data_IF_265610754964
#
_entry.id   IF_265610754964
#
_cell.length_a   1.000
_cell.length_b   1.000
_cell.length_c   1.000
_cell.angle_alpha   90.00
_cell.angle_beta   90.00
_cell.angle_gamma   90.00
#
_symmetry.space_group_name_H-M   'P 1'
#
loop_
_entity.id
_entity.type
_entity.pdbx_description
1 polymer ?
#
# COMPACT_ATOMS: atom_id res chain seq x y z
N UNK A 1 41.44 3.12 -1.95
CA UNK A 1 40.62 3.37 -3.04
C UNK A 1 39.26 2.89 -2.27
N UNK A 2 38.52 3.01 -1.54
CA UNK A 2 37.87 2.10 -1.19
C UNK A 2 36.20 2.57 -0.66
N UNK A 3 35.22 1.91 -1.08
CA UNK A 3 34.04 0.99 -1.49
C UNK A 3 32.88 2.75 -0.54
N UNK A 4 32.15 2.73 -1.61
CA UNK A 4 31.15 3.68 -1.64
C UNK A 4 29.72 2.78 -1.30
N UNK A 5 29.12 3.13 0.18
CA UNK A 5 27.90 2.18 0.26
C UNK A 5 27.19 3.26 1.25
N UNK A 6 26.14 3.34 0.72
CA UNK A 6 25.13 4.01 2.13
C UNK A 6 24.94 5.56 1.96
N UNK A 7 23.83 6.15 1.21
CA UNK A 7 22.09 6.69 1.93
C UNK A 7 21.89 7.47 0.99
N UNK A 8 20.71 5.98 0.01
CA UNK A 8 19.92 7.59 -0.79
C UNK A 8 18.94 7.75 0.32
N UNK A 9 19.62 9.27 0.95
CA UNK A 9 18.61 9.84 1.22
C UNK A 9 17.57 10.43 0.00
N UNK A 10 16.45 10.62 0.75
CA UNK A 10 15.11 10.81 -0.04
C UNK A 10 15.10 11.97 -0.59
N UNK A 11 15.68 12.28 -1.51
CA UNK A 11 15.24 13.88 -2.47
C UNK A 11 13.88 14.02 -1.92
N UNK A 12 13.06 15.09 -1.15
CA UNK A 12 12.26 15.38 -1.59
C UNK A 12 12.38 16.57 -2.63
N UNK A 13 12.10 17.24 -3.30
CA UNK A 13 12.30 18.81 -4.04
C UNK A 13 11.62 19.76 -2.94
N UNK A 14 12.74 20.32 -2.45
CA UNK A 14 12.75 21.69 -1.76
C UNK A 14 11.54 22.67 -2.95
N UNK A 15 10.20 23.15 -3.32
CA UNK A 15 9.66 23.77 -4.16
C UNK A 15 10.15 25.16 -2.86
N UNK A 16 10.48 26.06 -3.19
CA UNK A 16 10.77 27.32 -2.78
C UNK A 16 9.83 28.13 -3.63
N UNK A 17 9.15 28.67 -2.65
CA UNK A 17 8.08 29.44 -3.12
C UNK A 17 8.50 30.87 -2.43
N UNK A 18 9.37 31.55 -2.77
CA UNK A 18 9.55 32.63 -2.53
C UNK A 18 8.99 33.83 -2.54
N UNK A 19 8.37 34.31 -1.50
CA UNK A 19 7.87 36.04 -1.02
C UNK A 19 8.84 36.48 -0.26
N UNK A 20 9.24 37.72 -1.46
CA UNK A 20 10.17 38.75 -0.84
C UNK A 20 9.54 39.02 0.67
N UNK A 21 9.79 38.74 1.97
CA UNK A 21 10.34 39.58 3.03
C UNK A 21 9.34 38.84 4.67
N UNK A 22 8.82 37.64 4.10
CA UNK A 22 8.09 36.48 4.97
C UNK A 22 9.79 36.12 5.77
N UNK A 23 10.01 35.73 7.02
CA UNK A 23 10.93 34.86 7.96
C UNK A 23 10.33 33.28 7.05
N UNK A 24 11.67 32.17 7.47
CA UNK A 24 11.55 31.12 6.63
C UNK A 24 10.74 30.45 7.64
N UNK A 25 9.65 30.40 7.61
CA UNK A 25 8.87 29.14 8.27
C UNK A 25 9.22 27.88 7.96
N UNK A 26 9.55 27.07 8.56
CA UNK A 26 9.50 25.80 8.22
C UNK A 26 8.30 25.08 8.38
N UNK A 27 7.49 25.16 6.94
CA UNK A 27 6.03 24.15 7.15
C UNK A 27 6.54 23.49 6.25
N UNK A 28 6.77 21.95 7.20
CA UNK A 28 7.28 20.60 6.64
C UNK A 28 5.78 20.30 6.08
N UNK A 29 5.90 20.36 5.27
CA UNK A 29 4.84 19.69 4.14
C UNK A 29 5.03 18.37 4.60
N UNK A 30 3.93 17.91 5.51
CA UNK A 30 3.99 16.54 6.27
C UNK A 30 3.26 16.25 5.30
N UNK A 31 3.61 15.14 4.29
CA UNK A 31 3.06 14.48 3.28
C UNK A 31 2.18 13.48 4.15
N UNK A 32 1.16 13.46 3.87
CA UNK A 32 0.04 13.05 5.01
C UNK A 32 0.08 11.46 4.72
N UNK A 33 0.57 10.76 3.80
CA UNK A 33 0.48 10.08 3.34
C UNK A 33 2.26 8.59 3.35
N UNK A 34 2.23 8.14 4.13
CA UNK A 34 3.25 7.29 4.83
C UNK A 34 3.28 5.68 4.02
N UNK A 35 4.64 5.53 4.06
CA UNK A 35 4.81 3.38 3.97
C UNK A 35 4.63 3.35 5.05
N UNK A 36 3.91 2.33 4.86
CA UNK A 36 3.89 1.30 6.90
C UNK A 36 4.42 -0.31 6.09
N UNK A 37 4.75 -0.57 5.02
CA UNK A 37 5.15 -1.69 4.56
C UNK A 37 5.74 -1.24 3.09
N UNK A 38 6.85 -2.35 2.75
CA UNK A 38 7.06 -2.85 1.68
C UNK A 38 7.09 -3.59 1.36
N UNK A 39 7.55 -4.61 0.00
CA UNK A 39 7.23 -6.33 -0.39
C UNK A 39 7.36 -6.01 -2.05
N UNK A 40 8.10 -7.33 -2.51
CA UNK A 40 7.93 -7.46 -3.90
C UNK A 40 6.93 -8.80 -3.80
N UNK A 41 6.18 -8.43 -5.22
CA UNK A 41 4.83 -9.44 -5.84
C UNK A 41 4.42 -9.47 -6.85
N UNK A 42 4.00 -10.47 -7.73
CA UNK A 42 3.53 -10.44 -8.66
C UNK A 42 2.27 -10.20 -8.41
N UNK A 43 1.00 -9.36 -9.27
CA UNK A 43 -0.24 -8.60 -8.83
C UNK A 43 -0.86 -9.20 -9.88
N UNK A 44 -2.03 -10.25 -9.54
CA UNK A 44 -2.60 -11.14 -10.05
C UNK A 44 -4.15 -10.75 -9.73
N UNK A 45 -5.10 -11.19 -10.34
CA UNK A 45 -6.52 -10.90 -10.36
C UNK A 45 -7.63 -12.59 -11.11
N UNK A 46 -7.98 -13.01 -10.07
CA UNK A 46 -8.62 -14.03 -10.41
C UNK A 46 -9.41 -13.84 -11.63
N UNK A 47 -9.75 -14.48 -12.54
CA UNK A 47 -10.54 -14.18 -14.01
C UNK A 47 -11.33 -15.87 -13.84
N UNK A 48 -12.57 -15.39 -13.08
CA UNK A 48 -13.82 -16.15 -13.34
C UNK A 48 -14.30 -16.94 -14.43
N UNK A 49 -13.96 -16.26 -16.26
CA UNK A 49 -14.11 -16.99 -17.29
C UNK A 49 -13.34 -18.72 -17.61
N UNK A 50 -12.53 -18.08 -17.26
CA UNK A 50 -11.17 -19.13 -17.47
C UNK A 50 -10.78 -20.13 -15.80
N UNK A 51 -11.06 -19.48 -14.49
CA UNK A 51 -10.97 -19.80 -13.34
C UNK A 51 -9.63 -19.96 -13.20
N UNK A 52 -8.68 -19.18 -13.50
CA UNK A 52 -7.30 -19.26 -13.51
C UNK A 52 -7.39 -17.35 -12.94
N UNK A 53 -6.17 -17.54 -12.04
CA UNK A 53 -4.95 -16.45 -11.70
C UNK A 53 -4.40 -16.09 -13.03
N UNK A 54 -4.54 -14.78 -13.45
CA UNK A 54 -3.73 -14.43 -14.78
C UNK A 54 -3.31 -12.91 -14.38
N UNK A 55 -1.78 -11.96 -14.90
CA UNK A 55 -2.02 -10.96 -14.16
C UNK A 55 -2.02 -9.96 -14.50
N UNK A 56 -2.70 -9.10 -13.81
CA UNK A 56 -3.33 -8.12 -13.66
C UNK A 56 -3.54 -6.84 -14.59
N UNK A 57 -2.05 -7.00 -15.19
CA UNK A 57 -2.16 -6.47 -16.69
C UNK A 57 -1.40 -7.51 -17.93
N UNK A 58 -2.81 -8.15 -18.86
CA UNK A 58 -2.10 -8.60 -20.10
C UNK A 58 -0.13 -8.33 -20.78
N UNK A 59 0.50 -9.35 -20.94
CA UNK A 59 1.59 -8.97 -21.37
C UNK A 59 2.72 -8.48 -20.13
N UNK A 60 1.91 -8.43 -19.26
CA UNK A 60 2.94 -7.53 -18.07
C UNK A 60 3.56 -8.39 -16.79
N UNK A 61 4.26 -9.52 -16.91
CA UNK A 61 4.65 -10.43 -16.03
C UNK A 61 5.72 -9.64 -14.92
N UNK A 62 6.11 -9.93 -13.94
CA UNK A 62 7.02 -9.85 -13.37
C UNK A 62 6.50 -9.03 -11.82
N UNK A 63 7.65 -9.09 -11.09
CA UNK A 63 8.05 -8.44 -9.88
C UNK A 63 7.22 -7.09 -9.59
N UNK A 64 6.32 -6.50 -8.74
CA UNK A 64 6.19 -5.35 -8.28
C UNK A 64 6.79 -4.93 -6.99
N UNK A 65 7.18 -3.79 -6.62
CA UNK A 65 6.70 -3.01 -5.37
C UNK A 65 6.01 -2.83 -4.70
N UNK A 66 5.31 -3.55 -4.19
CA UNK A 66 3.68 -3.14 -3.57
C UNK A 66 4.23 -2.42 -1.89
N UNK A 67 3.74 -1.32 -1.74
CA UNK A 67 3.57 -0.96 -0.75
C UNK A 67 1.97 -0.85 0.64
N UNK A 68 1.53 -0.91 1.06
CA UNK A 68 0.83 -0.13 2.32
C UNK A 68 0.84 0.93 1.91
N UNK A 69 0.42 2.25 1.90
CA UNK A 69 0.15 3.78 2.71
C UNK A 69 -1.03 3.91 3.44
N UNK A 70 -0.48 4.33 4.72
CA UNK A 70 -1.44 4.88 5.21
C UNK A 70 -1.38 6.61 5.16
N UNK A 71 -2.66 7.35 5.10
CA UNK A 71 -2.89 8.48 5.05
C UNK A 71 -3.39 8.97 6.13
N UNK A 72 -2.33 9.57 7.28
CA UNK A 72 -2.81 9.99 9.03
C UNK A 72 -4.06 11.01 8.56
N UNK A 73 -3.87 11.95 7.49
CA UNK A 73 -4.85 13.40 7.99
C UNK A 73 -6.62 12.50 7.44
N UNK A 74 -6.42 11.38 7.16
CA UNK A 74 -8.03 10.66 6.88
C UNK A 74 -8.50 9.22 7.29
N UNK A 75 -7.23 8.73 8.24
CA UNK A 75 -7.04 7.44 8.69
C UNK A 75 -7.17 6.49 7.74
N UNK A 76 -7.08 6.76 5.92
CA UNK A 76 -7.27 5.73 4.90
C UNK A 76 -5.96 5.01 4.92
N UNK A 77 -6.52 3.74 4.38
CA UNK A 77 -5.42 2.95 4.29
C UNK A 77 -5.69 2.67 2.99
N UNK A 78 -4.09 2.16 1.78
CA UNK A 78 -4.24 1.97 0.62
C UNK A 78 -2.93 1.10 0.25
N UNK A 79 -3.19 -0.13 -1.09
CA UNK A 79 -2.31 -1.02 -1.32
C UNK A 79 -1.95 0.27 -2.77
N UNK A 80 -0.46 -0.09 -3.16
CA UNK A 80 0.17 0.98 -4.45
C UNK A 80 0.82 -0.24 -4.48
N UNK A 81 0.90 -0.74 -6.20
CA UNK A 81 1.76 -1.98 -6.35
C UNK A 81 2.63 -0.92 -7.60
N UNK A 82 3.78 -1.08 -7.99
CA UNK A 82 4.57 -0.31 -9.20
C UNK A 82 5.39 -1.42 -9.49
N UNK A 83 5.13 -1.75 -10.77
CA UNK A 83 6.31 -2.53 -11.23
C UNK A 83 8.02 -1.54 -11.48
N UNK A 84 8.26 -2.86 -11.34
CA UNK A 84 10.00 -2.35 -10.95
C UNK A 84 10.56 -2.82 -12.43
N UNK A 85 10.42 -2.65 -13.51
CA UNK A 85 10.43 -2.56 -14.87
C UNK A 85 10.44 -1.17 -15.37
N UNK A 86 9.40 -0.31 -15.27
CA UNK A 86 8.76 0.90 -16.13
C UNK A 86 8.43 1.58 -15.33
N UNK A 87 7.81 1.19 -14.24
CA UNK A 87 7.69 2.18 -12.50
C UNK A 87 6.10 1.99 -13.08
N UNK A 88 5.16 1.34 -14.17
CA UNK A 88 3.97 1.37 -13.92
C UNK A 88 3.01 0.92 -12.68
N UNK A 89 2.02 2.12 -12.49
CA UNK A 89 1.35 1.61 -11.42
C UNK A 89 -0.07 0.69 -11.98
N UNK A 90 0.18 -0.93 -11.35
CA UNK A 90 -0.38 -1.96 -11.37
C UNK A 90 -1.82 -2.03 -10.75
N UNK A 91 -1.97 -1.71 -9.28
CA UNK A 91 -2.98 -1.47 -8.52
C UNK A 91 -2.63 -0.75 -7.30
N UNK A 92 -3.94 -0.06 -7.51
CA UNK A 92 -3.62 1.52 -6.45
C UNK A 92 -5.39 1.02 -5.54
N UNK A 93 -5.24 0.04 -4.97
CA UNK A 93 -6.54 -0.46 -3.92
C UNK A 93 -6.64 0.26 -2.58
N UNK A 94 -7.79 0.78 -2.88
CA UNK A 94 -8.28 1.35 -1.09
C UNK A 94 -8.57 0.13 -0.17
N UNK A 95 -7.77 0.11 1.00
CA UNK A 95 -8.11 -0.84 1.70
C UNK A 95 -9.57 -0.36 2.94
N UNK A 96 -10.60 -1.18 2.28
CA UNK A 96 -11.82 -0.49 3.18
C UNK A 96 -12.24 -1.63 4.23
N UNK A 97 -13.09 -1.23 5.64
CA UNK A 97 -13.52 -1.66 6.65
C UNK A 97 -14.44 -3.55 6.35
N UNK A 98 -13.94 -4.62 7.17
CA UNK A 98 -14.48 -5.41 6.66
C UNK A 98 -13.66 -6.39 5.56
N UNK A 99 -12.63 -5.94 4.97
CA UNK A 99 -11.91 -6.24 3.77
C UNK A 99 -11.50 -8.10 4.10
N UNK A 100 -12.21 -8.99 3.47
CA UNK A 100 -11.36 -10.38 4.37
C UNK A 100 -10.24 -10.67 3.43
N UNK A 101 -9.20 -10.69 4.21
CA UNK A 101 -7.85 -11.07 3.37
C UNK A 101 -7.21 -12.46 3.74
N UNK A 102 -7.08 -13.05 3.14
CA UNK A 102 -7.20 -14.41 3.22
C UNK A 102 -5.21 -14.74 2.88
N UNK A 103 -4.28 -15.60 3.59
CA UNK A 103 -3.01 -16.00 3.55
C UNK A 103 -3.53 -17.69 2.95
N UNK A 104 -3.65 -17.71 1.27
CA UNK A 104 -3.60 -18.75 0.35
C UNK A 104 -2.60 -19.89 0.64
N UNK A 105 -1.55 -19.25 0.73
CA UNK A 105 0.01 -19.96 0.84
C UNK A 105 0.94 -18.99 1.72
N UNK A 106 2.06 -19.45 2.04
CA UNK A 106 2.83 -19.04 3.08
C UNK A 106 3.94 -17.84 1.95
N UNK A 107 3.24 -17.64 0.11
CA UNK A 107 3.82 -16.51 -0.75
C UNK A 107 2.56 -16.42 -1.40
N UNK A 108 1.45 -16.70 -1.22
CA UNK A 108 -0.24 -16.20 -2.03
C UNK A 108 -1.25 -16.03 -1.14
N UNK A 109 -1.10 -14.19 -1.43
CA UNK A 109 -2.19 -13.86 -0.65
C UNK A 109 -3.16 -12.96 -1.58
N UNK A 110 -4.42 -13.38 -0.68
CA UNK A 110 -5.72 -12.79 -2.03
C UNK A 110 -6.51 -11.84 -0.67
N UNK A 111 -7.54 -11.11 -1.38
CA UNK A 111 -8.62 -10.24 -0.92
C UNK A 111 -9.71 -9.93 -1.88
N UNK A 112 -10.93 -9.95 -1.59
CA UNK A 112 -12.02 -9.82 -2.87
C UNK A 112 -12.89 -9.21 -2.40
N UNK A 113 -13.46 -7.41 -3.44
CA UNK A 113 -13.94 -6.52 -3.44
C UNK A 113 -15.41 -7.53 -3.98
N UNK A 114 -16.74 -6.44 -4.27
CA UNK A 114 -17.58 -6.80 -5.11
C UNK A 114 -17.43 -6.66 -6.62
N UNK A 115 -16.32 -7.17 -7.20
CA UNK A 115 -16.30 -7.14 -8.39
C UNK A 115 -15.05 -8.01 -8.81
N UNK A 116 -13.91 -7.93 -7.91
CA UNK A 116 -12.29 -8.41 -8.60
C UNK A 116 -12.05 -9.64 -7.05
N UNK A 117 -11.40 -10.27 -7.71
CA UNK A 117 -10.31 -11.11 -6.51
C UNK A 117 -8.88 -10.67 -6.92
N UNK A 118 -8.28 -9.96 -6.30
CA UNK A 118 -6.52 -9.83 -6.07
C UNK A 118 -6.17 -10.86 -5.75
N UNK A 119 -4.73 -11.20 -5.69
CA UNK A 119 -3.34 -11.63 -5.42
C UNK A 119 -2.39 -11.26 -5.50
N UNK A 120 -1.81 -11.42 -4.64
CA UNK A 120 -0.29 -11.17 -4.40
C UNK A 120 0.52 -12.53 -4.23
N UNK A 121 1.69 -12.86 -5.73
CA UNK A 121 2.56 -14.00 -5.43
C UNK A 121 3.50 -13.15 -4.98
N UNK A 122 4.10 -13.15 -3.67
CA UNK A 122 5.68 -13.10 -3.11
C UNK A 122 6.44 -13.60 -3.76
N UNK A 123 7.68 -12.77 -3.87
CA UNK A 123 8.98 -13.33 -3.79
C UNK A 123 9.63 -13.83 -3.37
N UNK A 124 9.31 -13.61 -1.51
CA UNK A 124 9.76 -15.01 -1.04
C UNK A 124 8.73 -15.12 0.63
N UNK A 125 8.73 -15.89 1.42
CA UNK A 125 8.02 -16.27 2.49
C UNK A 125 7.99 -14.85 3.92
N UNK A 126 9.22 -14.08 3.75
CA UNK A 126 9.66 -13.18 4.58
C UNK A 126 9.26 -11.70 3.92
N UNK A 127 8.79 -11.90 2.70
CA UNK A 127 8.26 -10.51 2.34
C UNK A 127 6.45 -10.43 2.56
N UNK A 128 5.81 -11.76 2.32
CA UNK A 128 4.82 -12.01 2.45
C UNK A 128 4.12 -11.87 3.91
N UNK A 129 4.71 -12.34 4.66
CA UNK A 129 4.94 -11.93 6.61
C UNK A 129 5.14 -10.37 6.43
N UNK A 130 6.16 -10.02 6.19
CA UNK A 130 6.04 -8.65 6.02
C UNK A 130 4.61 -7.23 6.08
N UNK A 131 4.23 -7.96 4.47
CA UNK A 131 3.01 -7.42 3.63
C UNK A 131 1.68 -8.22 4.90
N UNK A 132 1.50 -9.16 5.27
CA UNK A 132 0.49 -9.73 5.97
C UNK A 132 0.11 -8.84 7.10
N UNK A 133 1.51 -8.82 8.17
CA UNK A 133 1.24 -7.63 9.27
C UNK A 133 0.87 -6.58 9.32
N UNK A 134 1.43 -5.97 8.38
CA UNK A 134 0.97 -4.50 7.44
C UNK A 134 -0.36 -4.43 7.30
N UNK A 135 -1.00 -5.07 6.59
CA UNK A 135 -2.34 -5.60 6.08
C UNK A 135 -3.21 -5.79 7.24
N UNK A 136 -2.91 -6.72 8.21
CA UNK A 136 -3.48 -6.86 9.39
C UNK A 136 -3.88 -5.72 10.40
N UNK A 137 -2.73 -5.15 10.46
CA UNK A 137 -2.59 -3.73 11.58
C UNK A 137 -3.55 -2.54 10.80
N UNK A 138 -3.82 -2.72 9.06
CA UNK A 138 -4.75 -1.59 9.18
C UNK A 138 -5.99 -2.09 8.88
N UNK A 139 -6.43 -3.10 8.78
CA UNK A 139 -8.04 -3.84 9.25
C UNK A 139 -8.31 -4.07 10.48
N UNK A 140 -6.90 -3.87 11.08
CA UNK A 140 -7.96 -3.60 13.14
C UNK A 140 -7.63 -2.44 13.30
N UNK A 141 -7.09 -1.27 12.38
CA UNK A 141 -7.09 0.39 12.66
C UNK A 141 -8.65 0.37 12.42
N UNK A 142 -9.06 0.43 10.92
CA UNK A 142 -10.10 0.73 10.21
C UNK A 142 -11.01 -0.62 11.36
N UNK A 143 -11.46 -1.54 11.48
CA UNK A 143 -11.86 -1.52 12.70
C UNK A 143 -12.43 -0.97 14.08
N UNK A 144 -11.31 -0.38 14.10
CA UNK A 144 -11.88 0.43 15.58
C UNK A 144 -12.29 1.67 15.44
N UNK A 145 -12.21 2.12 13.86
CA UNK A 145 -12.72 3.70 14.49
C UNK A 145 -14.24 3.66 14.33
N UNK A 146 -15.12 2.75 14.11
CA UNK A 146 -16.52 2.96 14.56
C UNK A 146 -16.87 2.47 15.95
N UNK A 147 -15.81 1.75 17.31
CA UNK A 147 -16.31 2.04 18.68
C UNK A 147 -16.56 3.61 19.09
N UNK A 148 -16.41 4.42 18.82
CA UNK A 148 -16.78 5.55 18.84
C UNK A 148 -17.70 6.61 18.51
N UNK A 149 -18.80 5.92 17.78
CA UNK A 149 -19.88 6.08 17.43
C UNK A 149 -21.05 5.37 17.48
N UNK A 150 -21.40 5.42 18.97
CA UNK A 150 -22.39 4.09 19.28
C UNK A 150 -23.01 5.23 20.76
N UNK A 151 -24.33 6.07 19.99
CA UNK A 151 -25.20 6.42 21.79
C UNK A 151 -24.64 7.54 22.60
N UNK A 152 -24.79 9.02 22.03
CA UNK A 152 -25.39 10.38 22.64
C UNK A 152 -26.30 10.44 21.73
N UNK A 153 -27.71 9.61 22.16
CA UNK A 153 -28.79 10.13 21.99
C UNK A 153 -30.28 9.46 22.84
N UNK A 154 -30.39 10.65 24.05
CA UNK A 154 -31.57 10.50 24.70
C UNK A 154 -32.06 9.83 25.10
N UNK A 155 -31.89 9.38 26.28
CA UNK A 155 -33.09 9.51 27.22
C UNK A 155 -32.71 10.37 28.79
#
# INVERSE_FOLDING_TARGET
>A
MDINLQSHRFYFPQIYCAEPGAQPQLTEFKVSEQSICQARASVMVYDDTSKKWVPIKPGQQGFSRINIYHNTANNTFRVVGVKLQDQQVVINYSIVKGLKYNQATPTFHQWRDARQVYGLNFASKEEATTFSNAMLFALNVLSAQDGGRETKQLE
#
